data_IF_535600478389
#
_entry.id   IF_535600478389
#
_cell.length_a   1.000
_cell.length_b   1.000
_cell.length_c   1.000
_cell.angle_alpha   90.00
_cell.angle_beta   90.00
_cell.angle_gamma   90.00
#
_symmetry.space_group_name_H-M   'P 1'
#
loop_
_entity.id
_entity.type
_entity.pdbx_description
1 polymer ?
#
# COMPACT_ATOMS: atom_id res chain seq x y z
N UNK A 1 -27.81 -14.93 30.94
CA UNK A 1 -26.37 -13.78 30.55
C UNK A 1 -25.94 -15.01 29.45
N UNK A 2 -25.29 -14.69 28.35
CA UNK A 2 -24.34 -15.64 27.24
C UNK A 2 -25.43 -16.40 26.53
N UNK A 3 -25.92 -16.31 25.47
CA UNK A 3 -26.30 -16.55 24.15
C UNK A 3 -25.80 -16.54 22.72
N UNK A 4 -25.87 -15.16 23.10
CA UNK A 4 -25.21 -14.41 21.59
C UNK A 4 -23.33 -14.77 20.98
N UNK A 5 -22.05 -15.11 22.04
CA UNK A 5 -21.58 -15.49 21.81
C UNK A 5 -20.46 -16.88 20.65
N UNK A 6 -21.43 -17.02 20.21
CA UNK A 6 -21.38 -18.12 19.13
C UNK A 6 -21.85 -18.15 18.04
N UNK A 7 -22.13 -17.13 17.76
CA UNK A 7 -22.81 -16.51 16.34
C UNK A 7 -21.60 -16.45 14.83
N UNK A 8 -21.03 -17.80 14.88
CA UNK A 8 -19.67 -18.05 13.46
C UNK A 8 -20.14 -16.93 12.61
N UNK A 9 -19.07 -16.45 13.02
CA UNK A 9 -18.73 -14.97 11.82
C UNK A 9 -19.04 -15.26 10.53
N UNK A 10 -19.42 -15.16 9.73
CA UNK A 10 -19.86 -15.49 7.91
C UNK A 10 -19.58 -14.33 6.98
N UNK A 11 -18.55 -14.44 6.30
CA UNK A 11 -18.16 -13.58 5.48
C UNK A 11 -18.68 -14.11 3.97
N UNK A 12 -18.61 -13.03 2.89
CA UNK A 12 -18.49 -13.63 1.55
C UNK A 12 -17.34 -14.75 1.07
N UNK A 13 -16.19 -14.70 1.79
CA UNK A 13 -15.11 -16.00 1.40
C UNK A 13 -15.75 -17.47 1.88
N UNK A 14 -16.17 -17.60 3.00
CA UNK A 14 -16.95 -18.47 3.62
C UNK A 14 -18.20 -19.15 2.41
N UNK A 15 -18.94 -18.07 2.05
CA UNK A 15 -19.84 -18.49 0.65
C UNK A 15 -18.65 -18.96 -0.11
N UNK A 16 -18.02 -18.48 -0.80
CA UNK A 16 -17.60 -18.43 -1.88
C UNK A 16 -16.29 -20.24 -1.78
N UNK A 17 -15.86 -20.33 -0.74
CA UNK A 17 -15.23 -21.83 -0.01
C UNK A 17 -16.14 -22.72 -0.19
N UNK A 18 -17.85 -22.79 0.21
CA UNK A 18 -19.11 -23.77 0.36
C UNK A 18 -19.12 -23.84 -1.29
N UNK A 19 -19.11 -22.90 -1.92
CA UNK A 19 -20.00 -23.37 -3.55
C UNK A 19 -18.76 -23.63 -3.93
N UNK A 20 -17.36 -23.49 -3.51
CA UNK A 20 -16.42 -24.58 -4.73
C UNK A 20 -16.56 -25.83 -4.53
N UNK A 21 -16.58 -25.83 -2.70
CA UNK A 21 -16.63 -27.35 -2.18
C UNK A 21 -17.78 -27.96 -2.75
N UNK A 22 -19.06 -27.77 -2.86
CA UNK A 22 -19.84 -28.23 -3.52
C UNK A 22 -19.80 -28.55 -4.76
N UNK A 23 -18.97 -27.75 -6.06
CA UNK A 23 -18.78 -27.66 -7.18
C UNK A 23 -17.73 -28.97 -7.53
N UNK A 24 -16.51 -28.94 -6.69
CA UNK A 24 -15.56 -29.80 -6.81
C UNK A 24 -15.03 -30.09 -5.41
N UNK A 25 -15.70 -31.32 -4.74
CA UNK A 25 -15.41 -31.61 -3.39
C UNK A 25 -13.71 -32.00 -2.96
N UNK A 26 -12.96 -32.25 -3.84
CA UNK A 26 -11.40 -32.28 -4.00
C UNK A 26 -10.78 -31.69 -3.81
N UNK A 27 -11.29 -30.07 -4.24
CA UNK A 27 -10.39 -28.82 -4.08
C UNK A 27 -9.84 -28.34 -2.60
N UNK A 28 -8.58 -28.68 -2.27
CA UNK A 28 -8.64 -27.66 -1.13
C UNK A 28 -9.13 -26.09 -1.60
N UNK A 29 -9.42 -25.81 -0.53
CA UNK A 29 -10.05 -24.30 -0.26
C UNK A 29 -9.32 -23.48 0.67
N UNK A 30 -8.52 -23.98 1.68
CA UNK A 30 -8.06 -23.36 2.25
C UNK A 30 -7.06 -22.63 2.24
N UNK A 31 -6.09 -22.49 0.94
CA UNK A 31 -5.77 -21.14 0.53
C UNK A 31 -6.65 -20.25 0.32
N UNK A 32 -7.45 -19.92 -0.08
CA UNK A 32 -8.71 -19.19 -0.75
C UNK A 32 -9.10 -18.36 0.46
N UNK A 33 -9.48 -18.98 1.74
CA UNK A 33 -9.90 -18.55 2.99
C UNK A 33 -8.75 -17.42 3.00
N UNK A 34 -7.55 -17.10 3.14
CA UNK A 34 -6.67 -16.63 3.38
C UNK A 34 -5.85 -15.32 2.18
N UNK A 35 -6.03 -16.11 0.64
CA UNK A 35 -5.84 -15.29 -0.47
C UNK A 35 -6.80 -14.13 -0.64
N UNK A 36 -8.50 -14.65 -0.68
CA UNK A 36 -9.42 -13.96 -1.24
C UNK A 36 -9.55 -12.76 0.15
N UNK A 37 -9.60 -13.36 1.55
CA UNK A 37 -9.52 -12.12 2.53
C UNK A 37 -8.80 -10.97 2.00
N UNK A 38 -7.58 -10.82 1.99
CA UNK A 38 -6.65 -9.95 1.76
C UNK A 38 -7.02 -9.39 0.46
N UNK A 39 -7.48 -9.34 -0.80
CA UNK A 39 -7.80 -9.29 -1.52
C UNK A 39 -9.02 -8.31 -1.68
N UNK A 40 -9.99 -9.20 -0.66
CA UNK A 40 -11.67 -8.00 -0.07
C UNK A 40 -10.75 -6.89 0.40
N UNK A 41 -9.68 -7.34 1.87
CA UNK A 41 -9.39 -5.72 2.54
C UNK A 41 -8.61 -4.70 1.81
N UNK A 42 -7.55 -5.36 0.79
CA UNK A 42 -7.15 -4.60 0.06
C UNK A 42 -8.09 -3.50 -0.58
N UNK A 43 -9.20 -4.18 -1.42
CA UNK A 43 -9.76 -3.18 -2.13
C UNK A 43 -10.38 -1.98 -0.88
N UNK A 44 -11.09 -2.61 0.27
CA UNK A 44 -11.71 -1.56 1.26
C UNK A 44 -10.73 -0.39 1.81
N UNK A 45 -9.61 -1.10 1.50
CA UNK A 45 -8.15 -0.09 2.60
C UNK A 45 -8.26 0.83 1.39
N UNK A 46 -7.89 0.33 -0.47
CA UNK A 46 -8.11 1.80 -1.37
C UNK A 46 -8.58 2.55 -1.50
N UNK A 47 -10.68 2.05 -1.09
CA UNK A 47 -10.98 2.68 -1.26
C UNK A 47 -11.42 3.90 -0.35
N UNK A 48 -11.25 3.56 1.17
CA UNK A 48 -10.74 4.32 2.10
C UNK A 48 -9.90 5.53 2.31
N UNK A 49 -8.63 4.90 1.99
CA UNK A 49 -7.57 5.65 1.71
C UNK A 49 -7.31 6.89 0.29
N UNK A 50 -8.35 6.76 -1.15
CA UNK A 50 -8.85 7.30 -2.01
C UNK A 50 -9.87 8.47 -1.38
N UNK A 51 -10.59 7.73 -0.81
CA UNK A 51 -11.95 9.31 -0.30
C UNK A 51 -10.78 10.07 0.71
N UNK A 52 -9.73 9.86 1.55
CA UNK A 52 -9.38 10.37 2.81
C UNK A 52 -8.23 11.16 1.89
N UNK A 53 -7.45 10.95 1.04
CA UNK A 53 -6.63 11.49 0.39
C UNK A 53 -7.00 12.69 -0.98
N UNK A 54 -8.06 12.47 -1.20
CA UNK A 54 -8.64 13.25 -2.07
C UNK A 54 -9.33 14.93 -1.27
N UNK A 55 -8.93 14.26 -0.09
CA UNK A 55 -9.49 15.88 0.67
C UNK A 55 -8.01 16.74 0.42
N UNK A 56 -6.67 16.32 0.22
CA UNK A 56 -5.64 16.77 -0.31
C UNK A 56 -5.16 17.36 -1.89
N UNK A 57 -6.19 16.74 -2.47
CA UNK A 57 -6.41 16.71 -3.82
C UNK A 57 -5.04 15.85 -4.29
N UNK A 58 -4.75 14.55 -3.99
CA UNK A 58 -3.56 13.79 -4.37
C UNK A 58 -4.73 12.15 -4.30
N UNK A 59 -4.11 11.89 -5.18
CA UNK A 59 -4.20 10.26 -5.74
C UNK A 59 -3.85 9.44 -4.51
N UNK A 60 -3.30 8.08 -4.12
CA UNK A 60 -2.68 7.56 -3.48
C UNK A 60 -1.05 7.37 -4.05
N UNK A 61 -1.29 7.57 -5.62
CA UNK A 61 0.37 6.64 -5.82
C UNK A 61 1.13 8.48 -5.62
N UNK A 62 0.39 9.55 -6.25
CA UNK A 62 0.89 10.91 -5.81
C UNK A 62 1.83 11.22 -4.50
N UNK A 63 0.83 10.53 -3.32
CA UNK A 63 0.76 10.52 -1.64
C UNK A 63 1.91 9.67 -1.89
N UNK A 64 2.43 8.57 -2.39
CA UNK A 64 3.64 7.60 -2.11
C UNK A 64 4.41 8.35 -2.53
N UNK A 65 4.26 9.00 -4.19
CA UNK A 65 5.81 9.61 -3.94
C UNK A 65 6.36 11.01 -2.81
N UNK A 66 5.33 11.28 -2.89
CA UNK A 66 5.86 12.59 -1.92
C UNK A 66 5.85 12.01 -0.46
N UNK A 67 5.38 10.88 0.03
CA UNK A 67 5.79 10.30 1.37
C UNK A 67 7.42 10.02 0.90
N UNK A 68 8.07 9.46 0.10
CA UNK A 68 8.95 8.44 0.13
C UNK A 68 9.57 10.06 0.21
N UNK A 69 9.67 10.82 -0.52
CA UNK A 69 10.45 12.02 -0.82
C UNK A 69 10.64 12.68 0.05
N UNK A 70 9.58 13.00 1.36
CA UNK A 70 9.35 13.73 2.76
C UNK A 70 10.18 13.08 3.51
N UNK A 71 9.93 11.56 3.47
CA UNK A 71 10.88 11.09 4.50
C UNK A 71 12.35 10.54 4.49
N UNK A 72 12.69 10.79 3.25
CA UNK A 72 14.01 10.97 3.19
C UNK A 72 14.85 12.01 2.73
N UNK A 73 14.88 13.42 3.53
CA UNK A 73 15.65 14.77 2.88
C UNK A 73 16.62 14.43 2.47
N UNK A 74 17.55 14.20 2.73
CA UNK A 74 18.62 13.71 2.49
C UNK A 74 18.92 13.10 1.35
N UNK A 75 18.76 12.21 1.40
CA UNK A 75 18.63 11.03 -0.18
C UNK A 75 18.77 11.76 -1.51
N UNK A 76 19.80 11.31 -2.48
CA UNK A 76 19.35 12.07 -3.86
C UNK A 76 18.26 11.00 -4.09
N UNK A 77 16.88 11.26 -4.70
CA UNK A 77 15.84 10.08 -4.89
C UNK A 77 15.47 10.56 -6.70
N UNK A 78 16.48 9.43 -7.32
CA UNK A 78 16.42 9.70 -8.80
C UNK A 78 14.98 8.71 -8.82
N UNK A 79 14.24 8.81 -10.39
CA UNK A 79 13.12 8.07 -11.03
C UNK A 79 13.22 6.99 -10.38
N UNK A 80 14.43 5.96 -10.88
CA UNK A 80 15.29 5.03 -10.77
C UNK A 80 14.94 4.46 -9.31
N UNK A 81 15.07 5.07 -8.18
CA UNK A 81 15.88 4.44 -6.64
C UNK A 81 13.87 4.74 -6.90
N UNK A 82 13.25 6.08 -6.36
CA UNK A 82 11.95 5.83 -6.28
C UNK A 82 11.40 4.96 -7.15
N UNK A 83 10.97 4.26 -8.28
CA UNK A 83 10.75 2.86 -8.52
C UNK A 83 11.02 1.47 -7.48
N UNK A 84 11.97 2.09 -7.05
CA UNK A 84 12.39 0.44 -6.24
C UNK A 84 11.75 0.40 -4.80
N UNK A 85 11.15 2.08 -4.83
CA UNK A 85 10.85 2.33 -3.13
C UNK A 85 9.31 2.10 -3.10
N UNK A 86 8.82 2.15 -4.17
CA UNK A 86 7.22 2.25 -4.48
C UNK A 86 6.93 1.14 -5.52
N UNK A 87 5.67 0.25 -5.49
CA UNK A 87 5.54 -1.00 -6.16
C UNK A 87 4.37 0.28 -7.94
N UNK A 88 5.36 0.07 -8.66
CA UNK A 88 4.89 1.01 -9.53
C UNK A 88 5.34 0.61 -11.15
N UNK A 89 4.58 0.62 -12.12
CA UNK A 89 5.17 0.81 -13.93
C UNK A 89 5.99 2.16 -13.91
N UNK A 90 7.22 1.92 -14.71
CA UNK A 90 7.60 3.42 -14.37
C UNK A 90 6.62 4.19 -15.41
N UNK A 91 6.24 3.82 -16.34
CA UNK A 91 5.33 5.36 -16.99
C UNK A 91 4.28 5.47 -16.42
N UNK A 92 3.48 5.18 -15.49
CA UNK A 92 2.47 5.34 -13.98
C UNK A 92 3.47 6.59 -13.38
N UNK A 93 5.15 5.79 -13.43
CA UNK A 93 5.87 7.18 -12.27
C UNK A 93 5.94 8.12 -13.09
N UNK A 94 6.08 8.54 -14.10
CA UNK A 94 6.41 9.35 -14.57
C UNK A 94 5.16 10.37 -15.01
N UNK A 95 4.05 10.07 -15.02
CA UNK A 95 2.99 10.99 -15.14
C UNK A 95 2.46 11.56 -13.53
N UNK A 96 3.20 10.29 -12.30
CA UNK A 96 2.98 11.12 -11.32
C UNK A 96 3.74 12.56 -11.10
N UNK A 97 5.01 12.22 -11.42
CA UNK A 97 6.31 12.97 -10.85
C UNK A 97 5.23 14.39 -11.89
N UNK A 98 5.08 14.62 -13.06
CA UNK A 98 4.56 15.64 -13.74
C UNK A 98 3.42 16.01 -13.27
N UNK A 99 2.41 15.08 -13.11
CA UNK A 99 1.31 16.25 -11.89
C UNK A 99 1.62 16.79 -10.90
N UNK A 100 2.29 16.14 -9.96
CA UNK A 100 3.22 16.58 -8.30
C UNK A 100 3.95 17.99 -9.42
N UNK A 101 4.79 18.27 -9.62
CA UNK A 101 5.82 19.10 -10.44
C UNK A 101 4.43 20.46 -10.57
N UNK A 102 3.59 20.25 -11.36
CA UNK A 102 2.53 21.01 -12.35
C UNK A 102 1.72 21.38 -11.01
N UNK A 103 1.41 20.51 -10.05
CA UNK A 103 1.35 21.39 -8.25
C UNK A 103 1.99 22.03 -7.59
N UNK A 104 3.29 22.19 -8.03
CA UNK A 104 3.87 23.04 -7.35
C UNK A 104 4.55 22.02 -6.02
N UNK A 105 4.05 20.66 -5.95
CA UNK A 105 4.73 19.53 -5.23
C UNK A 105 5.99 18.98 -5.01
N UNK A 106 6.86 18.95 -6.12
CA UNK A 106 7.49 18.19 -6.51
C UNK A 106 8.40 19.31 -7.18
N UNK A 107 9.92 18.73 -7.22
CA UNK A 107 10.96 20.25 -8.46
C UNK A 107 11.81 18.89 -8.56
N UNK A 108 12.34 19.02 -9.92
CA UNK A 108 12.98 18.22 -10.45
C UNK A 108 14.85 18.93 -10.39
N UNK A 109 15.98 18.30 -9.59
CA UNK A 109 16.97 18.90 -9.48
C UNK A 109 18.28 18.46 -10.73
N UNK A 110 19.10 18.97 -11.32
CA UNK A 110 20.17 18.18 -11.50
C UNK A 110 21.12 17.56 -10.84
N UNK A 111 21.38 16.12 -11.34
CA UNK A 111 22.15 15.28 -10.77
C UNK A 111 23.69 15.45 -10.55
N UNK A 112 24.84 16.06 -9.84
CA UNK A 112 25.57 16.30 -9.81
C UNK A 112 26.53 15.36 -10.20
N UNK A 113 25.88 14.20 -10.41
CA UNK A 113 26.88 12.61 -10.53
C UNK A 113 26.70 12.73 -12.15
N UNK A 114 25.62 12.65 -12.63
CA UNK A 114 25.32 12.15 -13.94
C UNK A 114 24.60 13.36 -14.85
N UNK A 115 25.19 14.40 -15.34
CA UNK A 115 24.67 15.20 -16.49
C UNK A 115 23.27 14.80 -16.68
N UNK A 116 22.78 14.02 -17.13
CA UNK A 116 21.63 13.40 -17.80
C UNK A 116 20.63 12.64 -17.03
N UNK A 117 20.95 12.71 -15.75
CA UNK A 117 20.20 12.90 -14.48
C UNK A 117 19.25 13.42 -13.90
N UNK A 118 18.45 13.27 -12.90
CA UNK A 118 17.08 14.47 -11.96
C UNK A 118 17.25 13.54 -10.75
N UNK A 119 17.47 14.42 -9.78
CA UNK A 119 16.82 14.11 -8.61
C UNK A 119 15.82 14.80 -8.62
N UNK A 120 14.78 14.21 -7.68
CA UNK A 120 13.62 14.52 -7.06
C UNK A 120 13.58 14.93 -5.73
N UNK A 121 12.95 16.67 -5.44
CA UNK A 121 12.58 16.52 -4.32
C UNK A 121 11.29 17.05 -3.64
N UNK A 122 10.99 16.93 -2.54
CA UNK A 122 9.43 17.68 -2.38
C UNK A 122 9.88 18.93 -2.09
N UNK A 123 8.95 19.96 -2.65
CA UNK A 123 8.82 21.62 -2.16
C UNK A 123 8.45 21.71 -0.55
N UNK A 124 8.65 22.74 -0.17
CA UNK A 124 8.33 23.32 1.04
C UNK A 124 6.88 22.88 1.34
N UNK A 125 6.34 23.21 0.36
CA UNK A 125 4.40 22.82 0.12
C UNK A 125 4.64 21.21 0.36
N UNK A 126 4.95 20.67 -0.88
CA UNK A 126 4.79 19.37 -1.24
C UNK A 126 5.00 18.69 0.42
N UNK A 127 5.85 19.27 1.16
CA UNK A 127 6.63 18.19 2.73
C UNK A 127 5.08 18.77 3.56
N UNK A 128 5.01 20.16 3.46
CA UNK A 128 3.66 20.81 4.56
C UNK A 128 2.28 19.99 4.11
N UNK A 129 2.50 19.47 2.96
CA UNK A 129 0.80 18.71 2.49
C UNK A 129 0.72 17.58 2.68
N UNK A 130 2.45 16.89 2.82
CA UNK A 130 2.42 15.22 2.83
C UNK A 130 2.01 15.25 4.51
N UNK A 131 2.90 15.79 5.42
CA UNK A 131 2.44 15.62 6.72
C UNK A 131 1.71 15.83 7.30
N UNK A 132 0.30 16.87 6.72
CA UNK A 132 -0.73 16.87 6.51
C UNK A 132 -1.45 15.44 7.02
N UNK A 133 -1.31 15.12 5.15
CA UNK A 133 -1.93 13.47 4.64
C UNK A 133 -1.63 12.46 5.46
N UNK A 134 -0.51 12.33 5.95
CA UNK A 134 0.15 11.23 6.50
C UNK A 134 -0.83 11.05 8.07
N UNK A 135 -0.81 12.22 8.63
CA UNK A 135 -1.27 12.20 9.80
C UNK A 135 -2.76 12.17 9.84
N UNK A 136 -3.79 12.57 8.77
CA UNK A 136 -4.87 11.45 8.52
C UNK A 136 -4.95 10.27 7.83
N UNK A 137 -4.01 9.64 7.28
CA UNK A 137 -3.92 8.80 6.48
C UNK A 137 -4.08 7.79 8.03
N UNK A 138 -3.04 7.99 8.73
CA UNK A 138 -2.90 6.99 10.24
C UNK A 138 -3.85 6.87 10.51
N UNK A 139 -5.04 8.03 10.97
CA UNK A 139 -6.09 7.74 11.61
C UNK A 139 -7.18 6.63 10.61
N UNK A 140 -7.28 7.02 9.10
CA UNK A 140 -7.75 5.86 8.23
C UNK A 140 -7.20 4.36 8.62
N UNK A 141 -6.07 4.59 8.81
CA UNK A 141 -5.42 2.91 9.42
C UNK A 141 -6.03 2.48 10.19
N UNK A 142 -5.90 3.42 11.34
CA UNK A 142 -6.61 2.47 12.56
C UNK A 142 -7.52 2.79 13.15
N UNK A 143 -8.43 3.72 11.83
CA UNK A 143 -10.00 3.11 11.94
C UNK A 143 -10.16 1.39 11.13
N UNK A 144 -9.61 1.05 10.09
CA UNK A 144 -9.67 0.11 9.62
C UNK A 144 -9.22 -1.60 10.30
N UNK A 145 -8.46 -1.23 11.65
CA UNK A 145 -8.03 -2.18 12.48
C UNK A 145 -9.10 -2.27 13.90
N UNK A 146 -9.36 -1.35 13.72
CA UNK A 146 -9.66 -1.23 15.49
C UNK A 146 -10.52 -2.25 16.08
N UNK A 147 -11.00 -2.31 14.88
CA UNK A 147 -11.93 -4.21 15.60
C UNK A 147 -11.45 -5.17 15.60
N UNK A 148 -9.77 -5.21 15.86
CA UNK A 148 -8.81 -5.93 16.23
C UNK A 148 -8.31 -5.22 17.40
N UNK A 149 -7.92 -6.40 18.78
CA UNK A 149 -7.20 -6.15 19.83
C UNK A 149 -5.80 -5.62 19.57
N UNK A 150 -4.73 -5.13 20.52
CA UNK A 150 -3.39 -4.95 20.16
C UNK A 150 -2.91 -5.93 19.48
N UNK A 151 -3.04 -6.95 20.92
CA UNK A 151 -2.25 -8.43 20.39
C UNK A 151 -2.51 -9.47 18.76
N UNK A 152 -4.02 -8.87 18.61
CA UNK A 152 -4.25 -9.69 17.31
C UNK A 152 -4.01 -8.58 16.43
N UNK A 153 -3.83 -7.49 16.40
CA UNK A 153 -3.04 -6.59 15.00
C UNK A 153 -1.63 -7.09 15.15
N UNK A 154 -0.71 -7.33 16.33
CA UNK A 154 0.60 -7.60 16.27
C UNK A 154 0.53 -8.98 15.44
N UNK A 155 -0.33 -10.13 15.47
CA UNK A 155 -0.18 -11.26 14.95
C UNK A 155 -0.37 -11.28 13.70
N UNK A 156 -1.49 -10.01 13.18
CA UNK A 156 -1.80 -10.06 12.02
C UNK A 156 -0.58 -9.71 11.11
N UNK A 157 0.21 -8.59 12.10
CA UNK A 157 1.31 -7.77 11.65
C UNK A 157 2.09 -8.95 11.01
N UNK A 158 2.48 -9.73 12.10
CA UNK A 158 3.74 -10.70 11.65
C UNK A 158 3.50 -11.31 10.60
N UNK A 159 2.67 -12.28 10.76
CA UNK A 159 1.84 -13.00 9.29
C UNK A 159 1.96 -12.49 7.79
N UNK A 160 1.32 -11.21 8.09
CA UNK A 160 1.24 -10.65 6.88
C UNK A 160 2.99 -10.51 5.95
N UNK A 161 4.13 -9.97 7.40
CA UNK A 161 4.99 -9.63 7.61
C UNK A 161 5.90 -10.95 6.71
N UNK A 162 5.42 -11.91 7.34
CA UNK A 162 6.47 -13.29 6.96
C UNK A 162 5.68 -13.65 4.71
N UNK A 163 4.71 -13.55 5.04
CA UNK A 163 4.35 -14.10 3.67
C UNK A 163 5.21 -12.74 2.57
N UNK A 164 5.03 -11.89 2.66
CA UNK A 164 5.81 -10.45 2.26
C UNK A 164 7.37 -10.76 1.81
N UNK A 165 7.93 -11.81 3.13
CA UNK A 165 9.26 -11.81 2.80
C UNK A 165 9.61 -13.34 1.65
N UNK A 166 8.70 -13.94 2.25
CA UNK A 166 8.68 -15.18 1.21
C UNK A 166 8.20 -15.14 -0.57
N UNK A 167 7.59 -14.02 -0.86
CA UNK A 167 7.18 -13.70 -2.06
C UNK A 167 8.49 -12.69 -2.26
N UNK A 168 9.14 -12.23 -1.53
CA UNK A 168 10.20 -11.03 -1.98
C UNK A 168 11.55 -12.32 -2.56
N UNK A 169 11.35 -13.31 -1.90
CA UNK A 169 12.89 -14.19 -2.17
C UNK A 169 12.67 -14.81 -3.31
N UNK A 170 11.07 -15.09 -3.49
CA UNK A 170 10.69 -16.02 -5.21
C UNK A 170 11.04 -14.78 -5.91
N UNK A 171 10.91 -13.98 -5.75
CA UNK A 171 11.09 -13.18 -7.09
C UNK A 171 12.30 -12.74 -7.59
N UNK A 172 13.50 -12.99 -6.23
CA UNK A 172 14.59 -12.34 -6.52
C UNK A 172 15.39 -13.31 -6.81
N UNK A 173 14.77 -14.78 -6.77
CA UNK A 173 15.33 -15.93 -7.39
C UNK A 173 14.84 -16.12 -8.67
N UNK A 174 13.55 -15.98 -9.26
CA UNK A 174 13.56 -16.15 -10.63
C UNK A 174 14.05 -14.82 -11.22
N UNK A 175 14.47 -13.57 -10.89
CA UNK A 175 15.28 -12.41 -11.74
C UNK A 175 16.37 -12.91 -11.83
N UNK A 176 17.20 -14.07 -11.27
CA UNK A 176 18.70 -14.21 -11.24
C UNK A 176 18.33 -15.58 -12.47
N UNK A 177 17.51 -16.22 -12.65
CA UNK A 177 17.61 -16.92 -14.13
C UNK A 177 17.07 -16.54 -15.60
#
# INVERSE_FOLDING_TARGET
>A
VTEAANQKLWDFVDSLEEEWKAQVPELPTEPISVVARLVRMSYYIERRVAVNLARFDLTRGEFEVLAVLTRNPDEDITPKILQTKILITSGGLSNRIRKLEEKGLLERLPDPSDRRGVILKATEKGKALTLQAVTSHVEVERELVAGLSETEQKELASLLKHLILLQQQELNRNSLR
#
